data_IF_933481385046
#
_entry.id   IF_933481385046
#
_cell.length_a   1.000
_cell.length_b   1.000
_cell.length_c   1.000
_cell.angle_alpha   90.00
_cell.angle_beta   90.00
_cell.angle_gamma   90.00
#
_symmetry.space_group_name_H-M   'P 1'
#
loop_
_entity.id
_entity.type
_entity.pdbx_description
1 polymer ?
#
# COMPACT_ATOMS: atom_id res chain seq x y z
N UNK A 1 -9.68 6.64 -15.91
CA UNK A 1 -9.35 6.16 -14.28
C UNK A 1 -9.98 7.58 -13.82
N UNK A 2 -10.28 6.86 -12.38
CA UNK A 2 -11.32 7.76 -11.14
C UNK A 2 -10.70 7.62 -10.29
N UNK A 3 -10.91 9.31 -9.54
CA UNK A 3 -9.97 8.94 -8.32
C UNK A 3 -10.64 7.96 -7.67
N UNK A 4 -9.31 6.84 -6.43
CA UNK A 4 -9.90 6.00 -5.62
C UNK A 4 -10.54 6.49 -4.52
N UNK A 5 -10.31 7.92 -4.37
CA UNK A 5 -11.15 8.48 -2.97
C UNK A 5 -12.54 9.03 -3.07
N UNK A 6 -12.45 9.48 -3.83
CA UNK A 6 -13.78 10.28 -3.96
C UNK A 6 -14.25 10.02 -5.37
N UNK A 7 -13.98 9.05 -6.19
CA UNK A 7 -14.89 8.78 -7.83
C UNK A 7 -14.49 9.49 -8.69
N UNK A 8 -14.27 10.95 -8.31
CA UNK A 8 -14.14 12.05 -9.59
C UNK A 8 -13.11 11.71 -10.64
N UNK A 9 -13.70 12.02 -12.09
CA UNK A 9 -13.05 11.90 -13.13
C UNK A 9 -12.36 13.08 -12.80
N UNK A 10 -12.06 14.08 -12.20
CA UNK A 10 -11.17 15.79 -12.52
C UNK A 10 -10.04 15.24 -12.05
N UNK A 11 -8.55 15.08 -12.58
CA UNK A 11 -7.16 14.96 -12.15
C UNK A 11 -6.75 15.30 -13.20
N UNK A 12 -5.42 15.72 -12.31
CA UNK A 12 -4.15 16.27 -13.28
C UNK A 12 -2.87 15.46 -13.06
N UNK A 13 -1.96 15.40 -14.09
CA UNK A 13 -0.78 14.41 -14.40
C UNK A 13 0.10 15.23 -12.79
N UNK A 14 1.12 14.63 -12.26
CA UNK A 14 1.27 15.12 -10.58
C UNK A 14 2.43 14.63 -10.85
N UNK A 15 3.37 14.31 -11.81
CA UNK A 15 4.93 13.75 -11.71
C UNK A 15 4.86 12.18 -11.93
N UNK A 16 6.37 11.45 -11.42
CA UNK A 16 6.21 9.97 -11.55
C UNK A 16 7.08 9.56 -10.20
N UNK A 17 5.72 8.43 -9.89
CA UNK A 17 6.42 8.16 -8.35
C UNK A 17 6.95 6.37 -8.84
N UNK A 18 8.28 6.12 -8.34
CA UNK A 18 8.47 4.65 -8.34
C UNK A 18 8.21 4.27 -10.03
N UNK A 19 8.77 5.03 -11.25
CA UNK A 19 8.33 5.12 -12.52
C UNK A 19 7.10 5.05 -12.98
N UNK A 20 6.02 4.91 -12.07
CA UNK A 20 4.76 5.09 -12.43
C UNK A 20 3.97 6.77 -12.50
N UNK A 21 3.60 6.86 -13.93
CA UNK A 21 2.83 8.45 -13.85
C UNK A 21 1.84 8.23 -12.44
N UNK A 22 1.81 9.67 -11.72
CA UNK A 22 1.35 9.79 -10.23
C UNK A 22 0.22 10.91 -11.05
N UNK A 23 -0.86 10.99 -10.57
CA UNK A 23 -2.24 12.02 -10.52
C UNK A 23 -2.60 12.65 -9.58
N UNK A 24 -3.24 13.57 -9.24
CA UNK A 24 -3.71 14.66 -8.14
C UNK A 24 -5.29 14.85 -8.82
N UNK A 25 -5.68 14.33 -7.74
CA UNK A 25 -7.30 14.76 -7.51
C UNK A 25 -7.39 16.42 -7.82
N UNK A 26 -8.63 16.73 -8.57
CA UNK A 26 -9.03 18.41 -7.48
C UNK A 26 -9.91 18.49 -7.20
N UNK A 27 -11.18 17.52 -7.21
CA UNK A 27 -12.07 17.37 -6.02
C UNK A 27 -11.64 17.05 -4.61
N UNK A 28 -10.93 16.50 -4.73
CA UNK A 28 -10.20 15.95 -3.06
C UNK A 28 -8.71 16.11 -2.70
N UNK A 29 -8.46 16.46 -3.85
CA UNK A 29 -6.32 16.55 -3.75
C UNK A 29 -6.04 15.35 -3.46
N UNK A 30 -6.50 14.31 -3.33
CA UNK A 30 -5.88 12.53 -3.51
C UNK A 30 -4.38 12.58 -4.22
N UNK A 31 -3.54 12.40 -4.16
CA UNK A 31 -3.04 11.67 -4.86
C UNK A 31 -2.80 10.09 -5.32
N UNK A 32 -2.57 9.88 -6.35
CA UNK A 32 -2.63 8.24 -6.60
C UNK A 32 -1.55 7.99 -7.92
N UNK A 33 -1.60 6.57 -8.21
CA UNK A 33 -0.64 6.47 -9.30
C UNK A 33 -1.12 5.88 -10.04
N UNK A 34 -0.93 5.24 -11.82
CA UNK A 34 -1.17 4.44 -12.28
C UNK A 34 -1.37 3.41 -12.17
N UNK A 35 -2.24 2.32 -12.63
CA UNK A 35 -2.06 0.68 -12.15
C UNK A 35 -1.62 0.43 -10.81
N UNK A 36 -2.61 1.29 -9.25
CA UNK A 36 -2.25 0.74 -8.00
C UNK A 36 -1.84 -0.76 -8.23
N UNK A 37 -1.16 -1.35 -7.70
CA UNK A 37 -0.52 -2.59 -7.58
C UNK A 37 -1.08 -2.95 -6.01
N UNK A 38 -1.93 -3.76 -5.70
CA UNK A 38 -2.27 -4.21 -4.07
C UNK A 38 -1.06 -4.73 -3.43
N UNK A 39 -0.43 -3.76 -2.53
CA UNK A 39 0.82 -3.95 -1.72
C UNK A 39 0.43 -4.84 -0.32
N UNK A 40 -1.09 -5.64 -0.40
CA UNK A 40 -1.34 -6.56 0.99
C UNK A 40 -0.36 -7.33 0.58
N UNK A 41 0.09 -7.89 1.96
CA UNK A 41 0.48 -9.19 1.77
C UNK A 41 -0.91 -10.33 2.10
N UNK A 42 -0.77 -11.56 0.90
CA UNK A 42 -1.89 -12.20 1.37
C UNK A 42 -2.90 -12.44 3.11
N UNK A 43 -3.74 -12.56 2.96
CA UNK A 43 -4.42 -12.72 4.60
C UNK A 43 -4.23 -14.48 5.40
N UNK A 44 -3.14 -15.14 5.04
CA UNK A 44 -3.13 -16.43 5.44
C UNK A 44 -1.44 -15.64 5.69
N UNK A 45 -0.39 -14.56 4.94
CA UNK A 45 0.75 -14.53 5.77
C UNK A 45 0.59 -13.55 6.83
N UNK A 46 -0.64 -12.77 6.79
CA UNK A 46 -1.22 -11.66 7.92
C UNK A 46 -1.49 -11.96 8.91
N UNK A 47 -2.13 -13.51 9.19
CA UNK A 47 -2.53 -14.37 9.59
C UNK A 47 -1.55 -15.35 10.41
N UNK A 48 -0.28 -15.59 10.03
CA UNK A 48 1.46 -16.72 10.19
C UNK A 48 1.11 -15.24 11.30
N UNK A 49 1.72 -14.08 11.07
CA UNK A 49 2.48 -13.25 11.44
C UNK A 49 1.54 -12.69 12.70
N UNK A 50 0.25 -12.79 12.83
CA UNK A 50 -0.46 -12.74 13.81
C UNK A 50 -0.46 -13.57 15.11
N UNK A 51 -0.36 -14.70 14.57
CA UNK A 51 -0.20 -16.25 15.01
C UNK A 51 1.13 -16.28 15.95
N UNK A 52 2.03 -16.11 15.14
CA UNK A 52 3.81 -15.91 15.71
C UNK A 52 3.88 -15.10 16.48
N UNK A 53 3.13 -13.59 16.65
CA UNK A 53 3.37 -12.39 17.78
C UNK A 53 2.23 -12.91 19.22
N UNK A 54 1.50 -13.64 18.89
CA UNK A 54 0.42 -14.21 19.95
C UNK A 54 1.27 -15.14 20.74
N UNK A 55 1.75 -16.16 19.95
CA UNK A 55 2.55 -17.28 20.53
C UNK A 55 3.52 -17.08 21.59
N UNK A 56 4.01 -15.85 21.53
CA UNK A 56 5.65 -15.52 22.30
C UNK A 56 6.66 -15.81 21.61
N UNK A 57 6.47 -17.02 20.24
CA UNK A 57 7.82 -17.27 19.25
C UNK A 57 8.83 -15.98 18.61
N UNK A 58 8.07 -15.07 18.64
CA UNK A 58 8.89 -14.17 17.98
C UNK A 58 9.27 -12.81 19.03
N UNK A 59 10.61 -12.45 19.08
CA UNK A 59 11.19 -11.31 19.66
C UNK A 59 10.65 -10.32 19.00
N UNK A 60 10.51 -9.00 19.23
CA UNK A 60 10.19 -7.65 18.03
C UNK A 60 11.05 -7.43 16.71
N UNK A 61 11.95 -7.78 17.06
CA UNK A 61 13.08 -7.67 16.30
C UNK A 61 12.95 -8.43 15.04
N UNK A 62 12.53 -9.90 15.42
CA UNK A 62 12.78 -10.64 14.01
C UNK A 62 11.30 -10.36 13.30
N UNK A 63 10.28 -9.59 13.66
CA UNK A 63 9.12 -9.27 12.75
C UNK A 63 9.94 -8.00 11.82
N UNK A 64 10.43 -7.27 11.72
CA UNK A 64 10.97 -5.88 11.12
C UNK A 64 12.01 -7.02 10.18
N UNK A 65 12.65 -8.07 10.60
CA UNK A 65 13.70 -9.06 9.58
C UNK A 65 12.74 -9.57 8.60
N UNK A 66 10.97 -10.01 8.98
CA UNK A 66 10.72 -10.48 8.14
C UNK A 66 9.73 -9.33 6.97
N UNK A 67 9.55 -8.31 7.16
CA UNK A 67 9.04 -7.26 6.33
C UNK A 67 9.87 -6.65 5.96
N UNK A 68 11.71 -6.75 5.78
CA UNK A 68 12.15 -5.95 5.39
C UNK A 68 13.04 -6.65 4.06
N UNK A 69 12.79 -8.16 3.87
CA UNK A 69 13.08 -8.95 3.15
C UNK A 69 12.13 -9.17 1.55
N UNK A 70 11.60 -8.25 1.89
CA UNK A 70 9.83 -8.20 0.63
C UNK A 70 9.81 -6.91 0.19
#
# INVERSE_FOLDING_TARGET
MYCPKCQSSRYKKNGFRRQKQSYRCHDCGHQFVESPKPKAYHPEVKQLCLKMYFNQDLRKDTILSVFTLV
#
